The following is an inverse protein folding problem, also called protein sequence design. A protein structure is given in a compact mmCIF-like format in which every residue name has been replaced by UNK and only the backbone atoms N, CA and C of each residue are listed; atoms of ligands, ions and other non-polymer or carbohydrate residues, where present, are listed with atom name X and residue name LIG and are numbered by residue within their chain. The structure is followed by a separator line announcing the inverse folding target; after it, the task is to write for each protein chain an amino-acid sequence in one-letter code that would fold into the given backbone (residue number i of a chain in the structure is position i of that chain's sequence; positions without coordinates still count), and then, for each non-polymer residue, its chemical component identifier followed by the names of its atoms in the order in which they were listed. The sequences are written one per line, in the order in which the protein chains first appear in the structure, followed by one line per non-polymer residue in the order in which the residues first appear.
data_IF_934702537403
#
_entry.id   IF_934702537403
#
_cell.length_a   1.000
_cell.length_b   1.000
_cell.length_c   1.000
_cell.angle_alpha   90.00
_cell.angle_beta   90.00
_cell.angle_gamma   90.00
#
_symmetry.space_group_name_H-M   'P 1'
#
loop_
_entity.id
_entity.type
_entity.pdbx_description
1 polymer ?
#
# COMPACT_ATOMS: atom_id res chain seq x y z
N UNK A 1 -7.33 60.72 -10.68
CA UNK A 1 -6.20 60.36 -9.66
C UNK A 1 -7.00 59.77 -8.69
N UNK A 2 -5.78 59.13 -7.91
CA UNK A 2 -6.40 57.61 -6.97
C UNK A 2 -6.14 56.61 -7.86
N UNK A 3 -4.91 56.07 -8.12
CA UNK A 3 -3.83 55.64 -7.46
C UNK A 3 -3.90 54.17 -6.35
N UNK A 4 -3.40 53.22 -6.96
CA UNK A 4 -2.33 52.02 -6.49
C UNK A 4 -3.48 51.38 -5.66
N UNK A 5 -2.68 50.07 -5.71
CA UNK A 5 -2.32 48.53 -5.32
C UNK A 5 -3.92 48.54 -4.19
N UNK A 6 -4.71 47.08 -4.62
CA UNK A 6 -5.31 46.53 -3.09
C UNK A 6 -4.69 45.23 -3.75
N UNK A 7 -3.31 44.69 -3.25
CA UNK A 7 -3.27 43.07 -2.58
C UNK A 7 -3.02 42.09 -4.23
N UNK A 8 -2.15 41.91 -4.40
CA UNK A 8 -1.40 40.45 -4.47
C UNK A 8 -2.05 39.64 -3.27
N UNK A 9 -2.71 39.07 -3.99
CA UNK A 9 -3.28 38.30 -3.68
C UNK A 9 -2.27 36.85 -4.07
N UNK A 10 -1.53 36.68 -3.49
CA UNK A 10 -0.48 35.53 -3.11
C UNK A 10 -1.60 33.86 -4.10
N UNK A 11 -1.67 34.28 -5.06
CA UNK A 11 -2.13 31.97 -5.99
C UNK A 11 -1.29 31.95 -4.97
N UNK A 12 -0.68 31.47 -3.69
CA UNK A 12 0.38 30.47 -3.26
C UNK A 12 -0.87 28.96 -3.92
N UNK A 13 -0.56 29.07 -5.51
CA UNK A 13 -1.01 27.59 -5.35
C UNK A 13 -0.09 26.24 -4.73
N UNK A 14 -1.13 26.83 -3.69
CA UNK A 14 -1.73 25.10 -3.34
C UNK A 14 -2.38 24.47 -4.11
N UNK A 15 -0.85 23.65 -5.38
CA UNK A 15 -1.01 22.61 -5.08
C UNK A 15 -1.49 21.78 -4.20
N UNK A 16 -2.78 21.87 -4.55
CA UNK A 16 -3.38 20.55 -3.84
C UNK A 16 -2.57 19.42 -4.86
N UNK A 17 -1.69 19.14 -4.31
CA UNK A 17 -1.12 17.40 -4.54
C UNK A 17 -2.43 17.07 -4.45
N UNK A 18 -3.43 16.12 -4.93
CA UNK A 18 -3.92 15.18 -4.87
C UNK A 18 -4.11 14.09 -3.81
N UNK A 19 -4.48 14.25 -2.56
CA UNK A 19 -3.70 13.39 -1.49
C UNK A 19 -3.58 12.05 -1.49
N UNK A 20 -2.42 11.94 -1.96
CA UNK A 20 -1.91 10.36 -2.17
C UNK A 20 -2.29 9.71 -1.30
N UNK A 21 -3.67 9.23 -0.03
CA UNK A 21 -4.17 9.03 0.40
C UNK A 21 -5.47 8.12 -0.24
N UNK A 22 -5.61 7.45 -1.42
CA UNK A 22 -7.23 6.72 -1.56
C UNK A 22 -6.76 5.87 -2.64
N UNK A 23 -4.84 6.41 -3.37
CA UNK A 23 -4.44 5.81 -4.04
C UNK A 23 -3.66 4.20 -3.24
N UNK A 24 -3.54 3.38 -2.48
CA UNK A 24 -2.91 2.92 -1.93
C UNK A 24 -2.16 1.76 -2.88
N UNK A 25 -1.21 1.43 -3.18
CA UNK A 25 -0.72 -0.06 -3.78
C UNK A 25 -1.67 -1.19 -3.36
N UNK A 26 -1.73 -0.90 -1.76
CA UNK A 26 -2.43 -1.88 -1.13
C UNK A 26 -4.02 -2.47 -1.54
N UNK A 27 -4.92 -0.93 -2.31
CA UNK A 27 -6.36 -1.45 -2.70
C UNK A 27 -6.23 -2.39 -3.30
N UNK A 28 -5.47 -2.96 -4.85
CA UNK A 28 -5.47 -3.97 -5.46
C UNK A 28 -5.11 -5.27 -4.92
N UNK A 29 -4.65 -5.49 -3.81
CA UNK A 29 -4.12 -6.44 -2.82
C UNK A 29 -5.07 -6.68 -1.56
N UNK A 30 -5.36 -5.61 -1.17
CA UNK A 30 -6.78 -6.09 -0.25
C UNK A 30 -7.96 -6.91 -1.00
N UNK A 31 -8.61 -6.11 -1.69
CA UNK A 31 -9.71 -6.49 -2.72
C UNK A 31 -9.54 -7.99 -2.72
N UNK A 32 -8.10 -8.31 -3.74
CA UNK A 32 -8.19 -9.52 -4.10
C UNK A 32 -7.69 -10.62 -3.14
N UNK A 33 -7.19 -10.24 -1.66
CA UNK A 33 -6.95 -11.30 -0.62
C UNK A 33 -8.83 -11.38 0.43
N UNK A 34 -9.62 -11.02 0.09
CA UNK A 34 -10.68 -10.24 0.56
C UNK A 34 -11.58 -12.06 0.58
N UNK A 35 -11.67 -12.59 -0.56
CA UNK A 35 -12.20 -13.82 -0.83
C UNK A 35 -11.56 -14.69 0.34
N UNK A 36 -10.13 -14.64 0.28
CA UNK A 36 -9.04 -15.51 0.94
C UNK A 36 -9.15 -15.56 2.35
N UNK A 37 -9.50 -14.32 2.87
CA UNK A 37 -9.74 -14.27 3.91
C UNK A 37 -10.44 -15.29 5.02
N UNK A 38 -11.72 -15.39 3.80
CA UNK A 38 -12.75 -16.14 4.62
C UNK A 38 -12.07 -17.75 5.04
N UNK A 39 -11.33 -17.97 4.34
CA UNK A 39 -10.77 -19.48 4.10
C UNK A 39 -9.84 -19.73 5.14
N UNK A 40 -8.86 -18.66 5.73
CA UNK A 40 -7.84 -18.50 6.26
C UNK A 40 -6.29 -18.46 4.91
N UNK A 41 -6.61 -17.65 3.55
CA UNK A 41 -5.20 -17.74 2.86
C UNK A 41 -5.21 -18.92 2.09
N UNK A 42 -6.08 -20.05 1.65
CA UNK A 42 -5.52 -20.99 1.20
C UNK A 42 -4.82 -20.75 -0.34
N UNK A 43 -3.72 -21.23 -0.81
CA UNK A 43 -2.87 -21.33 -1.88
C UNK A 43 -3.64 -21.14 -3.22
N UNK A 44 -4.75 -21.66 -3.34
CA UNK A 44 -5.66 -21.81 -4.49
C UNK A 44 -5.90 -20.52 -4.96
N UNK A 45 -6.23 -19.59 -3.62
CA UNK A 45 -7.03 -18.49 -4.01
C UNK A 45 -5.70 -16.75 -3.80
N UNK A 46 -4.52 -17.10 -2.81
CA UNK A 46 -3.35 -16.57 -2.83
C UNK A 46 -2.81 -16.29 -4.26
N UNK A 47 -2.88 -17.23 -4.78
CA UNK A 47 -1.84 -17.21 -6.39
C UNK A 47 -2.50 -16.23 -7.09
N UNK A 48 -3.33 -15.97 -7.37
CA UNK A 48 -3.95 -15.00 -7.88
C UNK A 48 -4.05 -13.57 -7.77
N UNK A 49 -3.69 -13.22 -6.68
CA UNK A 49 -2.75 -12.02 -6.27
C UNK A 49 -1.70 -12.17 -6.46
N UNK A 50 -0.55 -12.83 -6.09
CA UNK A 50 0.45 -12.44 -6.71
C UNK A 50 0.91 -11.76 -7.45
N UNK A 51 0.20 -11.71 -8.79
CA UNK A 51 0.68 -10.52 -9.46
C UNK A 51 0.74 -8.99 -9.25
N UNK A 52 -0.06 -8.78 -8.35
CA UNK A 52 -0.24 -7.34 -7.87
C UNK A 52 0.69 -7.08 -6.25
N UNK A 53 0.85 -8.36 -5.52
CA UNK A 53 1.69 -8.70 -4.39
C UNK A 53 3.12 -8.42 -5.19
N UNK A 54 3.88 -9.04 -6.26
CA UNK A 54 5.05 -9.00 -6.75
C UNK A 54 5.07 -7.21 -7.14
N UNK A 55 4.16 -6.88 -8.10
CA UNK A 55 4.48 -5.32 -8.21
C UNK A 55 4.92 -4.53 -7.31
N UNK A 56 3.60 -4.94 -5.68
CA UNK A 56 3.90 -3.88 -4.82
C UNK A 56 4.95 -3.90 -4.04
N UNK A 57 5.58 -4.85 -4.20
CA UNK A 57 7.09 -5.47 -3.60
C UNK A 57 8.21 -4.46 -4.78
N UNK A 58 8.15 -5.03 -5.60
CA UNK A 58 9.21 -4.51 -6.27
C UNK A 58 8.86 -3.04 -7.59
N UNK A 59 7.87 -2.59 -7.47
CA UNK A 59 7.61 -1.75 -7.95
C UNK A 59 7.18 -0.03 -6.92
N UNK A 60 6.87 -0.86 -5.99
CA UNK A 60 6.25 0.04 -4.76
C UNK A 60 6.61 0.16 -3.62
N UNK A 61 7.69 -0.46 -3.12
CA UNK A 61 8.23 -1.19 -1.78
C UNK A 61 8.05 0.29 -0.62
N UNK A 62 7.56 1.07 -1.21
CA UNK A 62 7.67 2.45 0.27
C UNK A 62 6.23 2.10 0.25
N UNK A 63 5.23 2.50 -0.38
CA UNK A 63 3.98 1.97 -0.44
C UNK A 63 3.47 0.71 0.10
N UNK A 64 4.31 -0.03 -0.45
CA UNK A 64 3.92 -1.40 0.26
C UNK A 64 3.89 -1.49 1.69
N UNK A 65 5.66 -1.34 2.34
CA UNK A 65 5.99 -1.06 3.71
C UNK A 65 5.08 -0.04 4.48
N UNK A 66 4.04 0.98 3.98
CA UNK A 66 3.60 1.82 4.66
C UNK A 66 2.22 1.34 4.67
N UNK A 67 1.84 0.73 3.98
CA UNK A 67 0.60 -0.18 4.54
C UNK A 67 0.95 -1.70 4.99
N UNK A 68 2.16 -1.95 5.29
CA UNK A 68 2.22 -3.28 6.07
C UNK A 68 1.97 -2.96 7.05
N UNK A 69 2.23 -1.70 7.89
CA UNK A 69 2.39 -0.94 9.07
C UNK A 69 1.27 -1.92 9.67
N UNK A 70 0.27 -1.59 9.65
CA UNK A 70 -1.22 -2.47 10.12
C UNK A 70 -0.73 -4.03 10.13
N UNK A 71 -0.08 -4.59 9.59
CA UNK A 71 0.13 -6.32 9.51
C UNK A 71 0.95 -6.52 10.26
N UNK A 72 2.01 -5.24 10.24
CA UNK A 72 3.09 -5.51 11.53
C UNK A 72 3.03 -5.47 12.72
N UNK A 73 1.76 -4.64 13.40
CA UNK A 73 1.19 -4.53 14.42
C UNK A 73 0.45 -5.43 14.58
N UNK A 74 -0.08 -6.39 13.90
CA UNK A 74 -1.18 -7.54 14.42
C UNK A 74 -0.29 -8.68 14.76
N UNK A 75 -0.49 -9.60 16.22
CA UNK A 75 -0.33 -10.20 16.48
C UNK A 75 0.12 -11.45 16.03
N UNK A 76 -0.49 -11.82 15.31
CA UNK A 76 0.06 -13.13 13.84
C UNK A 76 -0.23 -12.33 12.62
N UNK A 77 -0.39 -11.44 12.14
CA UNK A 77 -0.13 -10.56 10.96
C UNK A 77 1.33 -10.79 9.91
N UNK A 78 2.23 -10.56 10.66
CA UNK A 78 3.55 -10.83 9.91
C UNK A 78 3.80 -12.65 9.71
N UNK A 79 3.28 -13.25 10.55
CA UNK A 79 3.28 -14.97 10.19
C UNK A 79 2.28 -14.78 8.73
N UNK A 80 1.07 -14.69 9.01
CA UNK A 80 0.26 -14.73 8.30
C UNK A 80 0.83 -14.45 6.69
N UNK A 81 1.16 -13.28 6.76
CA UNK A 81 1.41 -12.31 5.43
C UNK A 81 2.95 -12.73 4.94
N UNK A 82 3.75 -13.36 5.56
CA UNK A 82 5.28 -13.97 5.15
C UNK A 82 4.46 -15.44 4.58
N UNK A 83 3.56 -16.24 4.60
CA UNK A 83 3.06 -17.46 4.51
C UNK A 83 2.25 -17.14 3.05
N UNK A 84 2.04 -16.05 3.09
CA UNK A 84 1.42 -15.51 1.71
C UNK A 84 2.59 -14.98 0.80
N UNK A 85 2.98 -14.14 1.17
CA UNK A 85 4.69 -14.04 0.18
C UNK A 85 5.28 -15.28 -0.07
N UNK A 86 5.72 -16.05 0.42
CA UNK A 86 6.03 -17.71 0.40
C UNK A 86 5.55 -18.09 -0.61
N UNK A 87 3.99 -18.14 -0.97
CA UNK A 87 2.95 -18.60 -1.78
C UNK A 87 3.27 -17.39 -3.07
N UNK A 88 3.58 -16.52 -2.84
CA UNK A 88 3.95 -15.43 -4.53
C UNK A 88 5.24 -15.72 -4.74
N UNK A 89 6.08 -16.91 -3.95
CA UNK A 89 7.71 -17.07 -4.49
C UNK A 89 8.38 -15.98 -4.01
N UNK A 90 7.87 -15.14 -3.33
CA UNK A 90 9.13 -13.79 -2.26
C UNK A 90 9.59 -14.46 -1.05
N UNK A 91 10.63 -14.84 -1.20
CA UNK A 91 11.40 -15.48 0.41
C UNK A 91 11.15 -14.71 1.19
N UNK A 92 11.80 -13.01 1.10
CA UNK A 92 12.17 -12.22 1.92
C UNK A 92 11.07 -11.99 2.90
N UNK A 93 10.92 -11.68 3.89
CA UNK A 93 9.47 -11.44 5.03
C UNK A 93 9.68 -9.81 4.98
N UNK A 94 8.21 -9.95 5.66
CA UNK A 94 8.21 -8.33 6.01
C UNK A 94 8.85 -7.89 7.00
N UNK A 95 9.27 -8.21 7.58
CA UNK A 95 10.67 -7.46 8.39
C UNK A 95 11.94 -6.90 7.80
N UNK A 96 11.88 -7.49 6.31
CA UNK A 96 13.26 -7.57 5.72
C UNK A 96 12.66 -6.80 4.51
N UNK A 97 11.74 -6.62 4.40
CA UNK A 97 11.33 -5.56 3.34
C UNK A 97 10.91 -4.56 3.38
N UNK A 98 10.83 -4.49 5.25
CA UNK A 98 10.45 -2.89 5.50
C UNK A 98 10.81 -3.35 7.13
N UNK A 99 12.08 -2.68 6.78
CA UNK A 99 12.79 -2.15 8.45
C UNK A 99 12.67 -1.11 9.30
#
# INVERSE_FOLDING_TARGET
MGSIMVVTILLLSLHIVPSSAQDTCWTPIAACLEPAKAQLYPSALVMPCCPDITDAVDNELTCFCLGATDIISQQNGPTIFNAILLTCGIQETLDVLCP
#
